data_IF_016269739603
#
_entry.id   IF_016269739603
#
_cell.length_a   1.000
_cell.length_b   1.000
_cell.length_c   1.000
_cell.angle_alpha   90.00
_cell.angle_beta   90.00
_cell.angle_gamma   90.00
#
_symmetry.space_group_name_H-M   'P 1'
#
loop_
_entity.id
_entity.type
_entity.pdbx_description
1 polymer ?
#
# COMPACT_ATOMS: atom_id res chain seq x y z
N UNK A 1 -10.39 -43.40 -10.13
CA UNK A 1 -8.96 -42.60 -9.45
C UNK A 1 -9.29 -41.30 -9.16
N UNK A 2 -9.24 -40.99 -8.09
CA UNK A 2 -10.08 -40.24 -7.85
C UNK A 2 -8.99 -38.35 -7.90
N UNK A 3 -9.81 -37.70 -8.58
CA UNK A 3 -8.85 -36.19 -8.86
C UNK A 3 -8.79 -35.03 -7.93
N UNK A 4 -7.65 -35.23 -7.05
CA UNK A 4 -7.54 -34.54 -5.42
C UNK A 4 -7.49 -32.90 -6.27
N UNK A 5 -8.35 -32.71 -6.15
CA UNK A 5 -8.80 -31.07 -6.88
C UNK A 5 -7.95 -30.10 -5.21
N UNK A 6 -6.46 -30.13 -5.66
CA UNK A 6 -5.74 -29.01 -4.87
C UNK A 6 -6.48 -27.96 -4.74
N UNK A 7 -7.26 -28.00 -3.31
CA UNK A 7 -7.75 -26.51 -3.12
C UNK A 7 -6.68 -25.24 -3.42
N UNK A 8 -7.26 -24.40 -3.84
CA UNK A 8 -6.38 -23.32 -4.11
C UNK A 8 -6.27 -22.56 -2.96
N UNK A 9 -4.81 -22.50 -2.84
CA UNK A 9 -4.31 -22.26 -1.32
C UNK A 9 -3.47 -21.20 -1.70
N UNK A 10 -3.81 -19.39 -0.63
CA UNK A 10 -3.26 -18.39 -0.76
C UNK A 10 -1.89 -18.60 -0.50
N UNK A 11 -1.37 -17.79 -1.18
CA UNK A 11 0.03 -18.02 -1.39
C UNK A 11 0.77 -16.22 -0.99
N UNK A 12 1.52 -16.65 0.07
CA UNK A 12 2.20 -15.03 0.89
C UNK A 12 3.60 -15.16 -0.08
N UNK A 13 3.66 -14.02 -0.13
CA UNK A 13 4.66 -12.90 -0.47
C UNK A 13 5.86 -13.99 -0.63
N UNK A 14 7.14 -13.64 -1.72
CA UNK A 14 8.28 -14.76 -1.15
C UNK A 14 9.13 -14.57 -0.49
N UNK A 15 9.10 -13.36 0.02
CA UNK A 15 10.20 -12.97 1.42
C UNK A 15 9.62 -13.26 2.43
N UNK A 16 8.35 -13.21 2.75
CA UNK A 16 7.49 -13.46 3.83
C UNK A 16 7.70 -14.81 4.17
N UNK A 17 7.52 -16.09 2.99
CA UNK A 17 7.81 -17.41 2.68
C UNK A 17 9.70 -17.82 3.24
N UNK A 18 10.20 -16.86 2.68
CA UNK A 18 12.01 -17.31 3.27
C UNK A 18 12.10 -16.35 4.27
N UNK A 19 11.76 -15.39 5.38
CA UNK A 19 11.58 -14.67 6.25
C UNK A 19 11.28 -15.59 7.57
N UNK A 20 12.49 -16.54 7.88
CA UNK A 20 12.32 -17.38 9.09
C UNK A 20 11.84 -15.98 10.72
N UNK A 21 10.16 -16.13 10.38
CA UNK A 21 9.88 -15.79 11.93
C UNK A 21 9.90 -16.07 13.48
N UNK A 22 10.42 -17.27 13.45
CA UNK A 22 10.70 -18.01 14.46
C UNK A 22 11.75 -19.04 14.50
N UNK A 23 12.65 -18.95 14.82
CA UNK A 23 13.94 -19.45 14.43
C UNK A 23 14.68 -20.25 15.34
N UNK A 24 13.75 -20.76 16.31
CA UNK A 24 13.77 -21.31 17.58
C UNK A 24 12.83 -22.65 17.12
N UNK A 25 12.03 -22.31 16.18
CA UNK A 25 11.12 -23.35 15.74
C UNK A 25 11.80 -24.71 14.41
N UNK A 26 12.09 -25.67 14.49
CA UNK A 26 12.46 -26.71 13.22
C UNK A 26 11.58 -26.61 12.27
N UNK A 27 10.21 -26.40 12.24
CA UNK A 27 9.07 -26.12 10.97
C UNK A 27 7.78 -24.64 11.19
N UNK A 28 7.56 -24.60 10.32
CA UNK A 28 6.38 -23.56 9.76
C UNK A 28 5.14 -24.69 10.82
N UNK A 29 4.23 -24.17 11.38
CA UNK A 29 2.87 -24.33 11.70
C UNK A 29 1.78 -24.23 10.03
N UNK A 30 1.19 -25.47 10.03
CA UNK A 30 0.40 -25.04 8.97
C UNK A 30 -0.35 -24.25 9.00
N UNK A 31 -0.12 -23.12 7.82
CA UNK A 31 -1.32 -21.77 7.66
C UNK A 31 -2.64 -22.48 7.27
N UNK A 32 -3.74 -21.76 8.36
CA UNK A 32 -5.20 -21.83 7.74
C UNK A 32 -5.50 -21.16 6.87
N UNK A 33 -6.23 -21.36 5.94
CA UNK A 33 -6.36 -19.55 5.08
C UNK A 33 -6.91 -18.74 5.79
N UNK A 34 -7.48 -18.47 6.74
CA UNK A 34 -7.80 -17.28 7.61
C UNK A 34 -6.75 -16.36 7.44
N UNK A 35 -5.56 -17.53 8.34
CA UNK A 35 -3.93 -16.64 8.93
C UNK A 35 -3.13 -16.31 7.39
N UNK A 36 -3.10 -17.07 6.82
CA UNK A 36 -2.92 -16.93 5.35
C UNK A 36 -3.45 -15.29 5.04
N UNK A 37 -4.61 -15.16 5.16
CA UNK A 37 -5.46 -14.03 4.59
C UNK A 37 -4.77 -13.08 5.61
N UNK A 38 -4.84 -13.22 6.71
CA UNK A 38 -4.42 -11.99 7.63
C UNK A 38 -2.76 -11.77 7.50
N UNK A 39 -1.68 -12.78 7.34
CA UNK A 39 -0.52 -12.45 6.92
C UNK A 39 -0.42 -11.33 5.57
N UNK A 40 -1.31 -11.99 4.68
CA UNK A 40 -1.31 -11.08 3.32
C UNK A 40 -1.85 -10.30 3.71
N UNK A 41 -2.49 -9.75 4.18
CA UNK A 41 -3.45 -7.89 4.76
C UNK A 41 -1.81 -7.30 4.96
N UNK A 42 -1.28 -8.20 6.46
CA UNK A 42 -0.23 -7.65 7.01
C UNK A 42 0.94 -6.70 6.36
N UNK A 43 1.45 -8.18 5.02
CA UNK A 43 2.67 -7.66 4.22
C UNK A 43 1.73 -6.62 3.45
N UNK A 44 0.42 -6.77 2.75
CA UNK A 44 0.11 -4.86 1.60
C UNK A 44 0.18 -4.27 2.66
N UNK A 45 -0.31 -4.02 4.52
CA UNK A 45 0.08 -2.79 4.82
C UNK A 45 1.30 -2.33 4.80
N UNK A 46 2.66 -2.90 5.55
CA UNK A 46 3.83 -2.84 5.26
C UNK A 46 4.02 -2.83 4.10
N UNK A 47 4.18 -2.61 2.86
CA UNK A 47 4.25 -2.59 1.51
C UNK A 47 3.52 -1.08 1.02
N UNK A 48 2.54 -1.46 1.45
CA UNK A 48 2.13 0.33 1.04
C UNK A 48 2.81 1.39 2.42
N UNK A 49 3.19 0.94 3.63
CA UNK A 49 3.41 1.64 4.25
C UNK A 49 5.32 2.32 3.46
N UNK A 50 6.18 1.26 3.17
CA UNK A 50 6.89 1.36 2.82
C UNK A 50 7.18 2.34 1.12
N UNK A 51 5.92 1.70 0.55
CA UNK A 51 5.87 2.94 -0.77
C UNK A 51 5.69 4.29 -0.69
N UNK A 52 4.34 4.68 0.57
CA UNK A 52 4.23 5.96 0.39
C UNK A 52 4.95 6.93 1.80
N UNK A 53 5.94 5.82 2.38
CA UNK A 53 7.55 6.38 2.87
C UNK A 53 8.69 6.76 2.05
N UNK A 54 8.75 6.17 1.04
CA UNK A 54 9.49 5.84 -0.09
C UNK A 54 9.52 7.33 -0.96
N UNK A 55 10.52 8.09 -1.09
CA UNK A 55 10.36 9.60 -1.39
C UNK A 55 10.88 9.04 -3.45
N UNK A 56 9.93 9.65 -3.99
CA UNK A 56 10.81 9.30 -5.58
C UNK A 56 11.61 10.91 -6.22
N UNK A 57 12.26 10.88 -6.68
CA UNK A 57 12.64 12.12 -7.86
C UNK A 57 11.86 12.88 -7.51
N UNK A 58 11.98 14.12 -7.71
CA UNK A 58 10.65 15.46 -7.68
C UNK A 58 10.88 15.26 -9.55
N UNK A 59 11.92 15.35 -10.04
CA UNK A 59 12.24 15.81 -11.74
C UNK A 59 11.32 14.33 -12.33
N UNK A 60 10.81 14.11 -13.19
CA UNK A 60 10.50 13.53 -14.03
C UNK A 60 11.38 13.13 -14.78
N UNK A 61 11.05 11.59 -15.66
CA UNK A 61 12.45 11.81 -16.30
C UNK A 61 11.79 12.10 -17.46
N UNK A 62 13.14 12.34 -18.42
CA UNK A 62 12.60 12.65 -19.69
C UNK A 62 11.36 11.59 -20.50
N UNK A 63 11.35 12.36 -21.45
CA UNK A 63 9.81 12.09 -22.40
C UNK A 63 10.43 10.82 -23.32
N UNK A 64 11.73 10.53 -23.09
CA UNK A 64 11.55 9.49 -24.26
C UNK A 64 12.22 7.80 -23.15
N UNK A 65 12.22 7.75 -21.61
CA UNK A 65 12.76 7.53 -20.64
C UNK A 65 11.64 6.81 -20.25
N UNK A 66 10.48 6.52 -20.68
CA UNK A 66 9.05 5.83 -20.22
C UNK A 66 9.09 4.57 -19.22
N UNK A 67 10.12 3.94 -19.56
CA UNK A 67 10.45 2.84 -18.61
C UNK A 67 10.82 3.09 -17.20
N UNK A 68 11.66 4.68 -16.89
CA UNK A 68 11.68 4.75 -15.12
C UNK A 68 10.57 4.78 -14.62
N UNK A 69 9.34 5.02 -15.20
CA UNK A 69 8.24 5.09 -14.25
C UNK A 69 8.13 4.23 -13.70
N UNK A 70 8.29 2.79 -14.35
CA UNK A 70 8.05 1.09 -13.35
C UNK A 70 9.18 1.18 -12.88
N UNK A 71 10.29 1.76 -13.43
CA UNK A 71 11.90 1.23 -12.40
C UNK A 71 11.17 1.73 -10.81
N UNK A 72 12.53 1.11 -10.14
CA UNK A 72 13.04 1.57 -8.80
C UNK A 72 12.83 2.99 -8.20
N UNK A 73 13.51 3.41 -9.39
CA UNK A 73 13.80 5.03 -9.23
C UNK A 73 11.83 5.68 -9.61
N UNK A 74 11.01 5.57 -10.04
CA UNK A 74 9.47 5.67 -9.94
C UNK A 74 9.22 5.30 -8.49
N UNK A 75 9.65 4.27 -7.79
CA UNK A 75 9.01 3.89 -6.00
C UNK A 75 8.90 4.98 -5.75
N UNK A 76 7.77 5.10 -4.86
CA UNK A 76 7.38 5.84 -4.12
C UNK A 76 6.80 7.04 -4.02
N UNK A 77 5.99 8.05 -3.38
CA UNK A 77 5.19 8.99 -3.20
C UNK A 77 5.94 10.26 -3.84
N UNK A 78 5.99 11.62 -4.67
CA UNK A 78 6.14 12.59 -5.09
C UNK A 78 6.34 13.14 -4.19
N UNK A 79 7.37 13.97 -3.50
CA UNK A 79 7.33 14.97 -2.15
C UNK A 79 6.24 16.24 -2.56
N UNK A 80 5.16 16.17 -2.05
CA UNK A 80 4.22 17.37 -1.80
C UNK A 80 4.37 18.40 -0.69
N UNK A 81 5.48 18.67 -0.54
CA UNK A 81 5.90 20.17 0.29
C UNK A 81 5.75 21.14 -0.71
N UNK A 82 5.71 20.97 -2.26
CA UNK A 82 5.74 22.18 -3.14
C UNK A 82 4.22 22.66 -2.93
N UNK A 83 3.61 23.25 -2.15
CA UNK A 83 2.79 24.30 -2.01
C UNK A 83 1.74 23.80 -1.09
N UNK A 84 0.69 24.56 -0.74
CA UNK A 84 -0.21 24.03 0.16
C UNK A 84 -1.26 23.32 -0.06
N UNK A 85 -1.43 22.44 0.86
CA UNK A 85 -2.81 21.02 0.73
C UNK A 85 -3.92 22.09 1.11
N UNK A 86 -4.26 23.40 1.45
CA UNK A 86 -5.29 23.88 1.19
C UNK A 86 -6.48 23.67 0.76
N UNK A 87 -5.52 23.63 -0.96
CA UNK A 87 -6.45 23.56 -2.41
C UNK A 87 -7.12 22.34 -2.56
N UNK A 88 -8.73 22.04 -2.72
CA UNK A 88 -9.18 20.70 -2.98
C UNK A 88 -8.48 19.86 -4.23
N UNK A 89 -8.47 21.04 -4.60
CA UNK A 89 -7.94 20.48 -6.25
C UNK A 89 -6.31 19.72 -6.32
N UNK A 90 -5.79 20.26 -5.16
CA UNK A 90 -4.22 19.51 -5.27
C UNK A 90 -4.53 18.49 -4.52
N UNK A 91 -5.27 18.35 -3.09
CA UNK A 91 -5.76 17.18 -2.37
C UNK A 91 -5.96 16.18 -3.98
N UNK A 92 -6.60 16.35 -4.80
CA UNK A 92 -6.75 15.31 -5.34
C UNK A 92 -6.30 15.20 -6.34
N UNK A 93 -5.61 15.71 -7.19
CA UNK A 93 -4.00 15.72 -7.63
C UNK A 93 -2.94 14.69 -7.08
N UNK A 94 -3.25 14.54 -5.53
CA UNK A 94 -2.32 14.33 -4.89
C UNK A 94 -2.74 12.46 -4.51
N UNK A 95 -3.96 12.96 -4.22
CA UNK A 95 -4.62 11.22 -4.05
C UNK A 95 -5.08 10.46 -5.57
N UNK A 96 -5.09 10.90 -6.51
CA UNK A 96 -4.68 10.75 -7.97
C UNK A 96 -3.36 10.03 -8.14
N UNK A 97 -2.34 11.06 -7.62
CA UNK A 97 -0.81 9.85 -7.86
C UNK A 97 -0.44 9.30 -7.04
N UNK A 98 -1.28 8.77 -6.05
CA UNK A 98 -0.93 7.95 -4.48
C UNK A 98 -1.25 6.60 -5.33
N UNK A 99 -3.01 6.88 -5.37
CA UNK A 99 -3.51 5.88 -6.18
C UNK A 99 -2.65 5.10 -7.74
N UNK A 100 -2.52 6.00 -8.37
CA UNK A 100 -1.38 5.54 -9.73
C UNK A 100 -0.46 4.86 -9.02
N UNK A 101 0.07 5.39 -7.91
CA UNK A 101 2.19 4.90 -7.44
C UNK A 101 1.35 3.33 -7.10
N UNK A 102 0.10 2.91 -6.16
CA UNK A 102 -0.22 2.10 -5.28
C UNK A 102 -0.39 1.31 -6.62
N UNK A 103 -1.09 1.36 -7.69
CA UNK A 103 -1.21 0.70 -8.83
C UNK A 103 -0.64 0.03 -9.25
N UNK A 104 0.74 0.80 -9.44
CA UNK A 104 2.07 0.28 -10.29
C UNK A 104 2.73 -0.68 -9.27
N UNK A 105 3.06 -0.31 -8.29
CA UNK A 105 3.77 -1.07 -7.37
C UNK A 105 3.13 -1.92 -6.28
N UNK A 106 1.48 -2.57 -6.43
CA UNK A 106 1.01 -3.11 -5.43
C UNK A 106 0.09 -3.65 -6.31
N UNK A 107 0.69 -5.00 -7.24
CA UNK A 107 -0.52 -5.44 -8.01
C UNK A 107 -1.24 -6.45 -7.40
N UNK A 108 -1.14 -6.67 -5.75
CA UNK A 108 -2.34 -7.57 -5.49
C UNK A 108 -3.23 -6.83 -5.11
N UNK A 109 -3.53 -5.25 -5.01
CA UNK A 109 -4.80 -4.59 -4.90
C UNK A 109 -5.11 -4.15 -6.18
N UNK A 110 -6.52 -4.29 -6.46
CA UNK A 110 -7.39 -3.76 -7.54
C UNK A 110 -8.49 -3.03 -6.96
N UNK A 111 -9.42 -2.40 -7.97
CA UNK A 111 -10.44 -1.25 -7.31
C UNK A 111 -9.76 0.17 -6.55
N UNK A 112 -8.55 0.39 -6.39
CA UNK A 112 -8.36 1.02 -5.17
C UNK A 112 -8.74 2.42 -5.91
N UNK A 113 -9.32 3.03 -4.27
CA UNK A 113 -9.82 4.44 -4.26
C UNK A 113 -8.82 5.15 -3.31
N UNK A 114 -8.38 6.20 -3.50
CA UNK A 114 -7.53 6.90 -2.24
C UNK A 114 -8.26 8.38 -2.63
N UNK A 115 -8.41 8.63 -0.88
CA UNK A 115 -9.10 10.09 -0.24
C UNK A 115 -8.23 10.82 0.42
N UNK A 116 -8.00 11.96 0.02
CA UNK A 116 -7.44 12.72 1.24
C UNK A 116 -8.08 13.88 1.66
N UNK A 117 -8.18 13.85 3.12
CA UNK A 117 -9.51 14.60 3.74
C UNK A 117 -8.52 15.36 4.51
N UNK A 118 -8.82 16.73 5.12
CA UNK A 118 -8.16 17.66 6.06
C UNK A 118 -8.99 16.72 7.48
N UNK A 119 -8.15 16.86 8.11
CA UNK A 119 -8.87 16.97 9.85
C UNK A 119 -8.95 18.27 10.55
N UNK A 120 -10.51 18.08 10.07
CA UNK A 120 -11.02 19.87 11.30
C UNK A 120 -10.74 19.72 12.25
N UNK A 121 -10.31 18.85 13.15
CA UNK A 121 -10.46 18.69 14.50
C UNK A 121 -8.81 19.49 14.68
N UNK A 122 -8.17 19.32 13.86
CA UNK A 122 -6.62 19.82 13.78
C UNK A 122 -6.26 21.37 13.82
N UNK A 123 -6.75 22.16 13.87
CA UNK A 123 -6.30 23.41 13.58
C UNK A 123 -4.84 24.11 13.70
N UNK A 124 -4.09 23.27 14.35
CA UNK A 124 -2.66 23.79 14.67
C UNK A 124 -1.32 22.56 13.90
N UNK A 125 -2.14 21.64 13.88
CA UNK A 125 -1.09 20.83 12.71
C UNK A 125 -1.73 20.46 11.32
N UNK A 126 -1.20 20.69 10.37
CA UNK A 126 -2.00 20.29 9.12
C UNK A 126 -2.26 19.09 8.67
N UNK A 127 -2.30 17.78 9.59
CA UNK A 127 -1.99 16.31 9.33
C UNK A 127 -3.35 16.28 8.33
N UNK A 128 -3.02 15.49 7.46
CA UNK A 128 -4.03 14.86 6.89
C UNK A 128 -4.66 13.27 6.49
N UNK A 129 -5.51 13.09 6.31
CA UNK A 129 -6.26 11.79 7.00
C UNK A 129 -5.96 11.46 5.14
N UNK A 130 -5.26 9.95 5.29
CA UNK A 130 -5.01 9.60 3.50
C UNK A 130 -6.03 8.36 4.28
N UNK A 131 -7.10 8.07 3.14
CA UNK A 131 -7.76 6.94 3.46
C UNK A 131 -7.80 5.74 1.94
N UNK A 132 -7.74 4.72 1.76
CA UNK A 132 -7.26 4.28 0.82
C UNK A 132 -7.97 2.64 0.81
N UNK A 133 -8.91 2.40 -0.38
CA UNK A 133 -9.81 1.56 -0.16
C UNK A 133 -9.78 0.37 -1.61
N UNK A 134 -9.34 -0.46 -1.09
CA UNK A 134 -8.80 -1.27 -2.43
C UNK A 134 -9.55 -2.81 -2.28
N UNK A 135 -9.43 -3.73 -3.34
CA UNK A 135 -9.59 -5.72 -3.39
C UNK A 135 -8.50 -5.92 -3.05
N UNK A 136 -8.35 -6.81 -2.18
CA UNK A 136 -7.26 -7.40 -2.47
C UNK A 136 -7.37 -8.85 -2.84
N UNK A 137 -6.81 -9.28 -4.10
CA UNK A 137 -6.78 -10.26 -5.04
C UNK A 137 -6.43 -11.45 -4.56
N UNK A 138 -7.38 -12.21 -3.30
CA UNK A 138 -7.34 -13.79 -2.78
C UNK A 138 -7.66 -14.79 -3.63
N UNK A 139 -7.32 -15.67 -3.42
CA UNK A 139 -7.69 -17.01 -4.29
C UNK A 139 -8.38 -17.96 -3.22
N UNK A 140 -9.39 -18.39 -3.16
CA UNK A 140 -10.92 -18.23 -3.60
C UNK A 140 -11.92 -16.84 -3.93
N UNK A 141 -11.87 -16.11 -2.79
CA UNK A 141 -12.48 -15.23 -2.25
C UNK A 141 -11.77 -13.87 -2.69
N UNK A 142 -11.47 -12.74 -3.22
CA UNK A 142 -11.17 -11.50 -3.00
C UNK A 142 -11.75 -10.89 -1.88
N UNK A 143 -10.82 -9.89 -0.77
CA UNK A 143 -11.36 -9.56 0.35
C UNK A 143 -11.42 -7.67 0.00
N UNK A 144 -12.22 -7.19 0.38
CA UNK A 144 -12.19 -5.75 0.38
C UNK A 144 -11.54 -5.14 2.07
N UNK A 145 -10.44 -4.15 1.79
CA UNK A 145 -9.46 -3.79 2.55
C UNK A 145 -9.44 -2.18 2.58
N UNK A 146 -9.39 -1.59 3.84
CA UNK A 146 -9.50 -0.36 3.78
C UNK A 146 -7.94 0.11 4.52
N UNK A 147 -7.27 1.08 4.62
CA UNK A 147 -6.12 1.55 5.10
C UNK A 147 -6.37 2.92 5.62
N UNK A 148 -5.91 3.47 6.90
CA UNK A 148 -6.34 4.89 7.23
C UNK A 148 -4.82 5.02 7.61
N UNK A 149 -4.61 6.55 7.15
CA UNK A 149 -2.87 7.00 7.64
C UNK A 149 -3.17 8.28 7.98
N UNK A 150 -2.47 8.82 9.03
CA UNK A 150 -1.72 10.15 8.83
C UNK A 150 -0.63 10.68 8.60
N UNK A 151 -1.18 11.36 7.79
CA UNK A 151 0.25 12.38 6.82
C UNK A 151 0.49 13.47 7.19
N UNK A 152 1.69 13.52 7.95
CA UNK A 152 2.23 15.13 8.77
C UNK A 152 2.64 15.71 7.56
N UNK A 153 2.58 17.09 7.23
CA UNK A 153 2.96 17.25 6.24
C UNK A 153 4.49 18.09 6.19
N UNK A 154 5.01 18.40 7.20
CA UNK A 154 6.37 18.55 7.47
C UNK A 154 7.60 17.32 7.70
N UNK A 155 6.79 16.40 8.61
CA UNK A 155 7.79 15.14 8.31
C UNK A 155 7.50 14.07 7.06
N UNK A 156 6.19 14.34 6.76
CA UNK A 156 5.98 13.15 5.66
C UNK A 156 5.75 11.73 5.96
N UNK A 157 6.47 11.37 7.47
CA UNK A 157 5.76 9.95 7.93
C UNK A 157 4.33 9.83 7.78
N UNK A 158 4.39 8.58 7.33
CA UNK A 158 3.06 7.94 7.62
C UNK A 158 3.03 6.60 7.90
N UNK A 159 2.40 6.37 8.81
CA UNK A 159 1.85 4.91 9.55
C UNK A 159 0.56 4.46 8.93
N UNK A 160 0.65 2.94 8.53
CA UNK A 160 -0.59 2.55 7.70
C UNK A 160 -1.35 1.74 9.31
N UNK A 161 -2.59 2.40 9.32
CA UNK A 161 -3.24 1.40 10.10
C UNK A 161 -4.67 0.80 9.41
N UNK A 162 -5.31 0.21 9.99
CA UNK A 162 -6.45 -0.99 9.16
C UNK A 162 -7.79 -0.12 9.33
N UNK A 163 -8.61 0.67 8.37
CA UNK A 163 -9.59 1.14 8.54
C UNK A 163 -10.37 0.39 8.76
N UNK A 164 -11.10 1.05 9.94
CA UNK A 164 -12.77 0.62 10.17
C UNK A 164 -13.98 0.63 9.24
#
# INVERSE_FOLDING_TARGET
>A
MSDTRTSPRIRLPLLDRLLDADPDSPRDPPLSQSLAIEQLRLAVRRDIEALLNARRRRLPPDTGLSELVLSPVGYGVPDPTAGSFTEEERRNAISREIQATIARFEPRLTNIKVQLRKDERDAVDRVLRLRIEAILRTDPVPEQISFETLVRPTTLDVAVNEGR
#
